data_IF_245371703616
#
_entry.id   IF_245371703616
#
_cell.length_a   1.000
_cell.length_b   1.000
_cell.length_c   1.000
_cell.angle_alpha   90.00
_cell.angle_beta   90.00
_cell.angle_gamma   90.00
#
_symmetry.space_group_name_H-M   'P 1'
#
loop_
_entity.id
_entity.type
_entity.pdbx_description
1 polymer ?
#
# COMPACT_ATOMS: atom_id res chain seq x y z
N UNK A 1 29.46 -0.04 13.21
CA UNK A 1 28.60 -0.42 12.36
C UNK A 1 27.63 0.76 11.54
N UNK A 2 27.59 1.03 10.37
CA UNK A 2 27.22 2.25 9.93
C UNK A 2 25.42 1.90 9.90
N UNK A 3 24.65 2.78 10.55
CA UNK A 3 23.53 2.43 10.11
C UNK A 3 22.81 2.45 9.21
N UNK A 4 22.51 2.00 8.40
CA UNK A 4 21.86 1.69 7.17
C UNK A 4 20.55 2.34 7.39
N UNK A 5 20.27 3.69 7.51
CA UNK A 5 19.31 4.65 7.25
C UNK A 5 18.53 4.65 5.95
N UNK A 6 18.99 4.17 5.02
CA UNK A 6 18.39 4.16 3.58
C UNK A 6 17.07 3.41 3.39
N UNK A 7 16.99 2.28 4.31
CA UNK A 7 15.83 1.81 4.02
C UNK A 7 14.19 3.04 5.19
N UNK A 8 14.76 3.57 5.53
CA UNK A 8 13.77 4.56 6.27
C UNK A 8 13.44 6.08 5.31
N UNK A 9 14.44 6.09 4.39
CA UNK A 9 13.78 7.06 3.29
C UNK A 9 13.42 6.93 2.08
N UNK A 10 12.34 7.55 1.76
CA UNK A 10 11.74 7.50 0.93
C UNK A 10 12.22 8.62 -0.27
N UNK A 11 12.15 8.07 -1.59
CA UNK A 11 12.32 8.79 -2.70
C UNK A 11 11.55 8.57 -4.08
N UNK A 12 10.70 9.77 -4.28
CA UNK A 12 9.64 9.41 -5.06
C UNK A 12 10.05 9.12 -6.30
N UNK A 13 10.98 9.10 -6.58
CA UNK A 13 11.40 8.20 -8.23
C UNK A 13 12.35 6.80 -7.94
N UNK A 14 11.83 6.14 -6.63
CA UNK A 14 12.25 4.85 -6.50
C UNK A 14 10.62 4.12 -5.90
N UNK A 15 10.18 4.99 -5.70
CA UNK A 15 8.15 4.78 -4.97
C UNK A 15 7.54 4.09 -5.88
N UNK A 16 6.98 2.70 -5.79
CA UNK A 16 5.79 2.33 -6.19
C UNK A 16 4.19 2.11 -5.16
N UNK A 17 3.67 2.21 -5.06
CA UNK A 17 2.45 2.47 -4.01
C UNK A 17 1.54 0.84 -4.68
N UNK A 18 1.31 -0.03 -3.94
CA UNK A 18 0.79 -1.19 -3.85
C UNK A 18 -0.55 -1.40 -3.12
N UNK A 19 -1.87 -1.31 -3.92
CA UNK A 19 -3.13 -1.42 -2.98
C UNK A 19 -3.43 -2.87 -3.63
N UNK A 20 -3.30 -3.77 -2.34
CA UNK A 20 -3.70 -5.06 -2.19
C UNK A 20 -5.30 -5.57 -1.91
N UNK A 21 -6.02 -6.27 -2.54
CA UNK A 21 -7.42 -6.52 -2.60
C UNK A 21 -8.46 -5.87 -1.33
N UNK A 22 -8.78 -4.55 -1.79
CA UNK A 22 -9.54 -4.05 -1.67
C UNK A 22 -11.00 -3.84 -2.08
N UNK A 23 -11.70 -5.28 -1.94
CA UNK A 23 -12.51 -5.54 -2.82
C UNK A 23 -14.03 -6.05 -2.26
N UNK A 24 -15.25 -5.75 -3.20
CA UNK A 24 -16.19 -5.37 -2.59
C UNK A 24 -16.79 -6.61 -1.70
N UNK A 25 -16.24 -7.72 -2.06
CA UNK A 25 -16.72 -8.68 -0.93
C UNK A 25 -16.82 -9.15 0.24
N UNK A 26 -15.00 -8.42 -0.03
CA UNK A 26 -14.07 -8.76 1.74
C UNK A 26 -14.75 -7.44 2.63
N UNK A 27 -15.39 -6.46 2.09
CA UNK A 27 -15.75 -5.23 3.37
C UNK A 27 -16.96 -5.27 3.76
N UNK A 28 -17.92 -6.31 3.83
CA UNK A 28 -18.76 -6.54 4.55
C UNK A 28 -18.06 -7.48 5.93
N UNK A 29 -17.00 -8.17 5.80
CA UNK A 29 -16.32 -8.69 6.75
C UNK A 29 -15.44 -7.91 7.77
N UNK A 30 -15.26 -6.65 7.10
CA UNK A 30 -14.74 -5.32 8.15
C UNK A 30 -15.36 -4.60 8.74
N UNK A 31 -15.18 -4.17 10.18
CA UNK A 31 -15.54 -3.01 10.72
C UNK A 31 -16.30 -1.65 10.05
N UNK A 32 -17.12 -1.26 10.20
CA UNK A 32 -17.41 -0.23 8.86
C UNK A 32 -16.65 1.28 9.39
N UNK A 33 -15.80 1.21 10.57
CA UNK A 33 -15.47 2.67 10.38
C UNK A 33 -13.65 2.13 10.66
N UNK A 34 -13.54 1.13 10.46
CA UNK A 34 -12.39 0.93 10.34
C UNK A 34 -12.17 0.52 8.18
N UNK A 35 -13.23 0.43 7.79
CA UNK A 35 -13.07 0.14 6.04
C UNK A 35 -12.56 1.51 5.81
N UNK A 36 -14.14 2.73 6.42
CA UNK A 36 -14.31 3.91 5.83
C UNK A 36 -12.64 4.76 5.68
N UNK A 37 -12.08 4.49 6.86
CA UNK A 37 -10.75 4.89 7.36
C UNK A 37 -9.55 4.26 6.34
N UNK A 38 -9.67 3.02 5.94
CA UNK A 38 -8.52 2.46 5.24
C UNK A 38 -9.16 3.27 3.65
N UNK A 39 -10.28 2.98 3.53
CA UNK A 39 -10.62 3.40 1.80
C UNK A 39 -10.42 5.31 1.88
N UNK A 40 -10.68 6.19 2.63
CA UNK A 40 -10.12 7.40 2.67
C UNK A 40 -8.14 7.60 2.48
N UNK A 41 -7.87 6.59 3.16
CA UNK A 41 -6.41 6.81 3.46
C UNK A 41 -6.17 6.28 1.95
N UNK A 42 -6.22 5.00 1.75
CA UNK A 42 -6.04 4.60 0.18
C UNK A 42 -6.28 5.61 -0.97
N UNK A 43 -7.72 6.16 -1.28
CA UNK A 43 -7.62 6.82 -1.98
C UNK A 43 -7.14 8.23 -2.27
N UNK A 44 -6.58 8.60 -1.00
CA UNK A 44 -5.51 10.37 -0.44
C UNK A 44 -4.14 9.71 -1.50
N UNK A 45 -3.88 8.76 -1.01
CA UNK A 45 -2.68 8.27 -1.34
C UNK A 45 -2.39 7.46 -2.65
N UNK A 46 -3.58 7.54 -3.08
CA UNK A 46 -3.74 7.08 -5.44
C UNK A 46 -3.85 8.40 -5.52
N UNK A 47 -4.63 10.02 -5.19
CA UNK A 47 -4.16 10.86 -5.24
C UNK A 47 -2.56 11.30 -5.55
N UNK A 48 -2.27 11.50 -3.94
CA UNK A 48 -0.63 11.80 -4.11
C UNK A 48 0.25 11.23 -4.91
N UNK A 49 -0.15 10.10 -5.02
CA UNK A 49 0.72 9.00 -5.95
C UNK A 49 0.96 9.68 -7.56
N UNK A 50 -0.22 9.50 -8.21
CA UNK A 50 -0.35 10.74 -9.12
C UNK A 50 -0.16 12.12 -9.34
N UNK A 51 -0.23 12.80 -8.08
CA UNK A 51 0.61 14.45 -8.41
C UNK A 51 1.99 14.05 -8.50
N UNK A 52 2.61 12.71 -7.38
CA UNK A 52 4.20 12.59 -7.49
C UNK A 52 4.76 11.93 -8.48
N UNK A 53 3.50 11.55 -9.24
CA UNK A 53 4.43 10.66 -10.49
C UNK A 53 4.96 8.89 -10.04
N UNK A 54 4.11 8.18 -8.98
CA UNK A 54 4.53 7.30 -8.82
C UNK A 54 3.35 5.97 -9.18
N UNK A 55 3.87 5.16 -9.77
CA UNK A 55 3.35 4.10 -10.38
C UNK A 55 2.81 3.23 -9.23
N UNK A 56 1.19 3.08 -9.48
CA UNK A 56 0.05 2.22 -9.16
C UNK A 56 -0.30 0.70 -9.15
N UNK A 57 0.06 -0.06 -8.28
CA UNK A 57 -0.22 -1.38 -8.81
C UNK A 57 -1.62 -1.70 -7.82
N UNK A 58 -2.63 -2.58 -8.50
CA UNK A 58 -3.37 -3.02 -7.61
C UNK A 58 -3.51 -4.00 -8.43
N UNK A 59 -4.29 -5.39 -6.85
CA UNK A 59 -4.10 -6.80 -6.96
C UNK A 59 -5.66 -7.02 -7.05
N UNK A 60 -6.07 -7.99 -7.10
CA UNK A 60 -7.45 -8.40 -6.70
C UNK A 60 -7.48 -9.98 -6.90
N UNK A 61 -7.71 -10.26 -5.47
CA UNK A 61 -8.06 -11.90 -5.21
C UNK A 61 -8.96 -12.63 -5.85
N UNK A 62 -8.84 -13.81 -6.59
CA UNK A 62 -9.97 -14.49 -7.32
C UNK A 62 -11.61 -13.57 -7.27
N UNK A 63 -11.46 -12.81 -8.30
CA UNK A 63 -12.43 -12.00 -8.16
C UNK A 63 -13.92 -12.38 -8.61
N UNK A 64 -13.78 -13.41 -9.42
CA UNK A 64 -14.35 -14.35 -9.34
C UNK A 64 -15.66 -14.58 -7.96
N UNK A 65 -14.78 -15.04 -7.15
CA UNK A 65 -15.80 -15.09 -5.39
C UNK A 65 -15.76 -13.65 -5.02
N UNK A 66 -14.92 -13.48 -4.85
CA UNK A 66 -15.03 -11.94 -4.03
C UNK A 66 -15.18 -10.85 -4.39
N UNK A 67 -15.69 -10.32 -6.10
CA UNK A 67 -15.55 -9.66 -6.53
C UNK A 67 -14.31 -8.35 -7.04
N UNK A 68 -14.45 -7.52 -7.18
CA UNK A 68 -13.67 -6.59 -7.97
C UNK A 68 -13.11 -5.42 -6.83
N UNK A 69 -12.31 -4.55 -7.24
CA UNK A 69 -11.68 -3.46 -6.32
C UNK A 69 -12.97 -2.81 -6.06
N UNK A 70 -13.60 -2.17 -5.05
CA UNK A 70 -14.54 -0.98 -4.79
C UNK A 70 -14.33 0.31 -5.36
N UNK A 71 -15.70 0.55 -5.94
CA UNK A 71 -16.03 1.01 -7.11
C UNK A 71 -15.51 2.57 -6.64
N UNK A 72 -15.43 3.35 -5.57
CA UNK A 72 -14.76 4.58 -5.04
C UNK A 72 -13.19 4.28 -5.04
N UNK A 73 -12.64 3.06 -5.47
CA UNK A 73 -10.62 3.45 -5.80
C UNK A 73 -10.84 2.72 -7.39
N UNK A 74 -11.70 1.88 -7.80
CA UNK A 74 -11.41 1.16 -9.32
C UNK A 74 -11.32 2.24 -10.37
N UNK A 75 -11.51 3.53 -10.26
CA UNK A 75 -11.29 4.44 -11.49
C UNK A 75 -10.09 5.04 -11.31
N UNK A 76 -9.39 5.21 -10.00
CA UNK A 76 -7.80 5.60 -9.49
C UNK A 76 -6.88 4.61 -9.52
N UNK A 77 -7.25 3.38 -9.39
CA UNK A 77 -6.78 2.00 -9.33
C UNK A 77 -6.78 1.08 -10.82
N UNK A 78 -6.77 1.45 -11.52
CA UNK A 78 -7.00 1.05 -13.20
C UNK A 78 -6.00 0.40 -13.65
N UNK A 79 -5.07 1.53 -13.57
CA UNK A 79 -3.36 1.02 -14.36
C UNK A 79 -3.07 0.19 -14.85
N UNK A 80 -2.87 -0.81 -13.69
CA UNK A 80 -2.15 -2.27 -13.47
C UNK A 80 -3.01 -2.62 -12.26
N UNK A 81 -3.89 -3.86 -12.75
CA UNK A 81 -5.06 -4.67 -12.26
C UNK A 81 -4.59 -6.02 -12.38
N UNK A 82 -4.33 -6.51 -10.93
CA UNK A 82 -3.61 -7.97 -11.45
C UNK A 82 -4.24 -8.98 -10.70
N UNK A 83 -5.06 -10.11 -11.03
CA UNK A 83 -5.61 -11.16 -10.45
C UNK A 83 -4.82 -12.01 -10.39
N UNK A 84 -5.20 -12.66 -8.57
CA UNK A 84 -4.01 -13.57 -8.21
C UNK A 84 -5.26 -14.91 -7.77
N UNK A 85 -4.72 -15.85 -7.37
CA UNK A 85 -5.01 -17.16 -6.53
C UNK A 85 -4.26 -17.25 -5.45
N UNK A 86 -2.93 -17.08 -5.09
CA UNK A 86 -2.02 -16.67 -3.89
C UNK A 86 -2.69 -15.56 -3.42
N UNK A 87 -2.24 -15.72 -1.51
CA UNK A 87 -2.32 -14.60 -1.11
C UNK A 87 -1.42 -13.74 -1.09
N UNK A 88 -0.46 -14.42 -1.02
CA UNK A 88 1.05 -12.90 -1.18
C UNK A 88 0.90 -12.96 -2.67
N UNK A 89 0.93 -11.40 -2.88
CA UNK A 89 0.98 -10.80 -4.26
C UNK A 89 2.56 -12.00 -5.26
N UNK A 90 3.69 -11.60 -4.50
CA UNK A 90 4.86 -12.06 -4.74
C UNK A 90 4.54 -13.91 -5.13
N UNK A 91 3.38 -14.36 -4.69
CA UNK A 91 3.56 -15.70 -5.50
C UNK A 91 2.75 -15.65 -7.02
N UNK A 92 2.57 -14.16 -7.47
CA UNK A 92 2.19 -14.24 -9.32
C UNK A 92 3.30 -14.12 -9.96
N UNK A 93 3.85 -14.48 -11.28
CA UNK A 93 4.53 -13.78 -12.02
C UNK A 93 4.51 -12.90 -12.70
N UNK A 94 3.06 -12.72 -12.82
CA UNK A 94 2.39 -11.21 -13.59
C UNK A 94 2.56 -9.61 -12.38
N UNK A 95 2.42 -10.28 -11.18
CA UNK A 95 2.91 -9.10 -10.52
C UNK A 95 4.26 -8.63 -9.91
N UNK A 96 4.67 -9.21 -10.61
CA UNK A 96 6.72 -9.33 -10.16
C UNK A 96 7.27 -8.76 -11.65
N UNK A 97 6.62 -8.93 -12.42
CA UNK A 97 6.97 -8.73 -13.63
C UNK A 97 6.51 -7.12 -13.96
N UNK A 98 4.91 -7.05 -13.27
CA UNK A 98 4.65 -5.53 -13.27
C UNK A 98 5.18 -4.67 -12.55
N UNK A 99 5.96 -5.27 -10.84
CA UNK A 99 6.22 -4.63 -10.08
C UNK A 99 8.01 -4.02 -11.16
N UNK A 100 8.12 -5.23 -11.54
CA UNK A 100 9.68 -4.92 -12.32
C UNK A 100 10.12 -4.10 -13.22
N UNK A 101 8.66 -3.83 -13.91
CA UNK A 101 8.90 -3.00 -14.91
C UNK A 101 8.61 -1.38 -14.36
N UNK A 102 8.03 -0.99 -13.47
CA UNK A 102 8.04 0.23 -12.72
C UNK A 102 9.58 0.76 -12.91
N UNK A 103 10.61 -0.43 -12.55
CA UNK A 103 11.77 -0.15 -11.95
C UNK A 103 12.18 0.49 -10.79
N UNK A 104 11.10 0.76 -9.95
CA UNK A 104 11.14 1.45 -8.44
C UNK A 104 11.22 -0.05 -7.85
N UNK A 105 12.09 0.21 -6.49
CA UNK A 105 12.62 -0.67 -5.32
C UNK A 105 12.13 -0.21 -3.95
N UNK A 106 11.55 0.89 -3.91
CA UNK A 106 10.64 0.99 -2.63
C UNK A 106 9.20 0.95 -2.74
N UNK A 107 8.69 -0.63 -2.33
CA UNK A 107 6.89 -0.69 -2.50
C UNK A 107 6.48 -0.16 -0.93
N UNK A 108 5.77 0.88 -1.30
CA UNK A 108 4.68 1.59 -0.27
C UNK A 108 3.01 0.59 -0.39
N UNK A 109 3.32 -0.66 1.01
CA UNK A 109 2.19 -1.28 1.12
C UNK A 109 0.83 -0.82 1.86
N UNK A 110 -0.65 -1.36 1.50
CA UNK A 110 -2.10 -0.63 1.75
C UNK A 110 -2.88 -1.50 1.23
N UNK A 111 -3.88 -1.60 2.00
CA UNK A 111 -4.82 -2.79 1.41
C UNK A 111 -5.10 -3.97 2.72
N UNK A 112 -5.79 -5.23 2.17
CA UNK A 112 -6.62 -5.91 3.00
C UNK A 112 -5.92 -7.34 3.01
N UNK A 113 -5.87 -8.58 3.42
CA UNK A 113 -6.49 -8.42 5.01
C UNK A 113 -4.81 -8.37 5.72
N UNK A 114 -4.25 -7.26 6.65
CA UNK A 114 -3.20 -7.23 7.38
C UNK A 114 -2.30 -7.95 7.33
N UNK A 115 -3.09 -9.67 8.08
CA UNK A 115 -2.00 -10.60 8.71
C UNK A 115 -2.01 -11.19 7.10
N UNK A 116 -2.73 -11.58 6.43
CA UNK A 116 -3.17 -12.57 5.13
C UNK A 116 -2.32 -12.13 3.82
N UNK A 117 -2.89 -11.28 3.42
CA UNK A 117 -2.52 -10.87 2.03
C UNK A 117 -1.20 -9.90 2.16
N UNK A 118 -1.32 -8.93 3.10
CA UNK A 118 -0.80 -7.78 3.48
C UNK A 118 0.66 -8.45 3.42
N UNK A 119 0.57 -9.17 5.05
CA UNK A 119 1.54 -9.81 5.41
C UNK A 119 2.70 -10.49 4.81
N UNK A 120 2.09 -11.62 4.01
CA UNK A 120 2.52 -12.53 2.90
C UNK A 120 3.08 -11.74 1.63
N UNK A 121 2.54 -11.00 1.02
CA UNK A 121 3.59 -9.92 0.12
C UNK A 121 4.20 -9.17 0.77
N UNK A 122 4.62 -8.54 1.84
CA UNK A 122 5.84 -8.08 2.44
C UNK A 122 6.78 -8.70 2.78
N UNK A 123 6.67 -10.10 2.55
CA UNK A 123 7.48 -11.09 3.02
C UNK A 123 8.57 -11.30 2.02
N UNK A 124 7.20 -12.09 0.86
CA UNK A 124 7.68 -12.41 -0.53
C UNK A 124 8.83 -10.90 -0.94
N UNK A 125 8.42 -9.75 -0.80
CA UNK A 125 9.20 -8.27 -1.15
C UNK A 125 10.23 -8.30 -0.75
N UNK A 126 10.27 -8.27 0.99
CA UNK A 126 11.77 -8.18 1.49
C UNK A 126 12.64 -9.82 1.03
N UNK A 127 12.01 -11.06 0.28
CA UNK A 127 12.94 -12.05 0.35
C UNK A 127 13.30 -11.24 -1.49
N UNK A 128 12.77 -10.74 -1.76
CA UNK A 128 13.07 -10.11 -3.21
C UNK A 128 13.90 -8.99 -3.29
N UNK A 129 14.28 -8.37 -2.33
CA UNK A 129 15.26 -7.49 -2.42
C UNK A 129 15.19 -5.98 -2.49
N UNK A 130 13.32 -5.56 -1.95
CA UNK A 130 12.99 -4.64 -2.13
C UNK A 130 12.97 -3.87 -0.61
N UNK A 131 12.78 -2.52 -0.34
CA UNK A 131 12.45 -1.76 0.64
C UNK A 131 10.78 -1.72 0.81
N UNK A 132 11.00 -2.32 1.86
CA UNK A 132 8.81 -2.14 2.28
C UNK A 132 8.67 -1.06 3.38
N UNK A 133 7.56 -0.60 3.12
CA UNK A 133 7.13 0.34 4.23
C UNK A 133 5.21 0.13 4.16
N UNK A 134 5.36 -0.33 4.89
CA UNK A 134 3.94 -0.81 5.20
C UNK A 134 3.30 0.17 6.12
N UNK A 135 2.20 1.05 5.24
CA UNK A 135 1.26 1.95 5.63
C UNK A 135 0.45 1.55 6.80
N UNK A 136 0.24 1.56 7.77
CA UNK A 136 -0.12 0.78 8.63
C UNK A 136 -1.51 1.25 9.18
N UNK A 137 -1.90 2.75 8.80
CA UNK A 137 -3.17 3.61 8.62
C UNK A 137 -4.09 3.49 7.33
N UNK A 138 -3.24 2.69 6.10
CA UNK A 138 -4.23 2.22 5.17
C UNK A 138 -3.94 0.69 4.59
N UNK A 139 -4.26 -0.15 5.70
CA UNK A 139 -4.23 -1.53 5.90
C UNK A 139 -5.40 -1.62 6.88
N UNK A 140 -5.73 -2.83 6.64
CA UNK A 140 -6.66 -3.46 7.83
C UNK A 140 -7.07 -4.86 8.43
N UNK A 141 -7.88 -5.47 8.67
CA UNK A 141 -8.16 -6.42 9.34
C UNK A 141 -9.20 -6.77 9.66
N UNK A 142 -10.43 -7.91 9.61
CA UNK A 142 -11.62 -7.92 10.17
C UNK A 142 -11.45 -8.04 11.53
N UNK A 143 -10.41 -8.55 12.52
CA UNK A 143 -9.92 -8.49 14.09
C UNK A 143 -8.88 -7.75 14.03
N UNK A 144 -8.89 -6.63 14.84
CA UNK A 144 -8.15 -6.50 16.18
C UNK A 144 -6.76 -6.95 16.28
N UNK A 145 -7.14 -8.24 16.79
CA UNK A 145 -5.58 -9.22 16.89
C UNK A 145 -5.07 -9.19 16.11
N UNK A 146 -5.65 -9.57 15.01
CA UNK A 146 -4.94 -10.31 14.03
C UNK A 146 -4.15 -9.03 12.86
N UNK A 147 -4.81 -7.56 12.87
CA UNK A 147 -3.76 -6.64 12.25
C UNK A 147 -3.17 -6.53 13.30
N UNK A 148 -2.99 -6.28 14.33
CA UNK A 148 -2.06 -5.76 15.42
C UNK A 148 -0.66 -7.28 15.47
N UNK A 149 -0.98 -8.13 15.02
CA UNK A 149 -0.32 -9.54 14.76
C UNK A 149 0.47 -9.33 13.12
N UNK A 150 -0.19 -8.93 12.49
CA UNK A 150 0.25 -8.82 10.63
C UNK A 150 1.19 -7.66 10.71
N UNK A 151 0.66 -6.51 11.53
CA UNK A 151 2.03 -5.46 11.63
C UNK A 151 2.91 -5.44 12.52
N UNK A 152 3.09 -5.97 13.72
CA UNK A 152 3.87 -6.29 14.05
C UNK A 152 4.99 -7.56 13.34
N UNK A 153 4.13 -8.58 12.95
CA UNK A 153 5.39 -9.22 12.35
C UNK A 153 6.17 -8.74 10.65
N UNK A 154 5.04 -7.86 10.29
CA UNK A 154 5.67 -7.49 8.65
C UNK A 154 7.14 -6.32 9.36
N UNK A 155 6.67 -5.69 10.41
CA UNK A 155 8.30 -5.00 11.34
C UNK A 155 8.76 -5.62 11.77
N UNK A 156 8.82 -6.76 12.42
CA UNK A 156 9.60 -7.83 12.79
C UNK A 156 10.62 -8.34 11.67
N UNK A 157 9.93 -8.67 10.29
CA UNK A 157 10.07 -9.20 8.96
C UNK A 157 11.35 -8.54 8.83
N UNK A 158 11.43 -6.83 8.41
CA UNK A 158 12.37 -6.21 8.36
C UNK A 158 11.71 -5.02 7.54
N UNK A 159 9.82 -4.77 7.73
CA UNK A 159 9.96 -3.99 6.43
C UNK A 159 9.69 -2.34 7.86
N UNK A 160 9.33 -1.49 7.26
CA UNK A 160 9.31 0.13 7.90
C UNK A 160 7.96 0.08 7.74
N UNK A 161 7.21 0.06 9.36
CA UNK A 161 6.07 0.50 9.55
C UNK A 161 5.56 2.07 9.39
N UNK A 162 4.96 2.65 9.14
CA UNK A 162 4.99 3.85 8.85
C UNK A 162 3.47 4.38 8.80
N UNK A 163 3.05 5.58 8.50
CA UNK A 163 1.59 6.42 8.32
C UNK A 163 1.95 6.65 6.83
N UNK A 164 0.50 6.91 6.49
CA UNK A 164 -0.02 7.52 5.50
C UNK A 164 1.25 9.33 4.82
N UNK A 165 1.01 10.23 6.24
CA UNK A 165 1.48 11.15 6.32
C UNK A 165 2.67 11.38 6.42
N UNK A 166 3.45 10.48 7.56
CA UNK A 166 4.86 10.31 7.25
C UNK A 166 5.22 9.89 5.90
N UNK A 167 4.32 8.74 4.92
CA UNK A 167 5.17 8.89 3.82
C UNK A 167 5.09 10.21 2.44
N UNK A 168 3.82 10.91 2.46
CA UNK A 168 3.80 11.89 1.92
C UNK A 168 4.51 12.86 1.93
N UNK A 169 5.27 13.02 3.32
CA UNK A 169 6.10 14.30 3.33
C UNK A 169 7.35 13.89 3.29
N UNK A 170 7.67 13.00 3.63
CA UNK A 170 8.97 12.13 3.23
C UNK A 170 9.09 12.24 1.74
N UNK A 171 7.73 11.98 0.59
CA UNK A 171 7.92 11.66 -0.85
C UNK A 171 7.96 13.44 -1.45
N UNK A 172 7.22 14.55 -0.03
CA UNK A 172 7.88 15.28 -0.89
C UNK A 172 8.90 16.46 -0.47
N UNK A 173 9.60 15.28 0.39
CA UNK A 173 10.94 16.62 1.45
C UNK A 173 11.17 17.62 1.98
N UNK A 174 10.46 18.54 1.30
CA UNK A 174 10.41 20.06 1.35
C UNK A 174 9.08 20.73 0.99
N UNK A 175 9.31 21.61 1.97
CA UNK A 175 7.88 22.58 2.22
C UNK A 175 7.46 23.46 0.60
N UNK A 176 8.76 23.81 -0.18
CA UNK A 176 8.44 24.35 -1.12
C UNK A 176 8.75 23.67 -2.40
N UNK A 177 8.30 22.10 -2.55
CA UNK A 177 8.35 21.23 -3.01
C UNK A 177 6.83 21.76 -4.03
N UNK A 178 6.51 21.74 -5.26
CA UNK A 178 5.07 22.38 -6.03
C UNK A 178 4.16 21.52 -5.77
N UNK A 179 3.81 20.54 -5.24
CA UNK A 179 2.75 19.44 -5.15
C UNK A 179 2.33 20.26 -3.53
N UNK A 180 3.49 20.76 -2.82
CA UNK A 180 3.46 20.60 -1.17
C UNK A 180 1.77 21.55 -0.61
N UNK A 181 1.37 22.05 -1.66
CA UNK A 181 -0.62 22.90 -1.31
C UNK A 181 -1.10 21.91 -1.42
N UNK A 182 -1.23 21.05 -2.38
CA UNK A 182 -1.61 19.61 -2.65
C UNK A 182 -1.98 18.85 -1.66
N UNK A 183 -1.10 18.30 -1.49
CA UNK A 183 -0.71 17.53 -0.40
C UNK A 183 -1.14 17.64 0.85
N UNK A 184 -1.03 19.06 0.87
CA UNK A 184 -1.45 19.42 2.81
C UNK A 184 -2.71 19.61 3.04
N UNK A 185 -3.68 20.38 1.38
CA UNK A 185 -5.02 20.36 1.47
C UNK A 185 -5.62 19.12 1.78
N UNK A 186 -5.16 17.58 1.16
CA UNK A 186 -5.29 16.23 1.00
C UNK A 186 -5.10 15.85 2.62
N UNK A 187 -4.29 15.85 3.55
CA UNK A 187 -3.82 15.99 4.34
C UNK A 187 -4.75 16.27 5.69
N UNK A 188 -5.31 17.56 5.38
CA UNK A 188 -6.12 18.64 6.52
C UNK A 188 -7.89 17.79 6.12
N UNK A 189 -7.94 17.54 4.66
CA UNK A 189 -9.20 16.83 4.50
C UNK A 189 -9.81 15.39 5.20
N UNK A 190 -8.32 14.64 5.53
CA UNK A 190 -8.55 13.25 6.46
C UNK A 190 -8.90 13.72 7.52
N UNK A 191 -8.48 14.60 8.25
CA UNK A 191 -8.79 14.51 9.74
C UNK A 191 -10.37 15.02 10.06
#
# INVERSE_FOLDING_TARGET
MSNDLGKFKLDAEKAVLVVIDVQERLVPAMPEDVYLRLRNTVAMLVEVAGLLGLPVVTTEQYPKGIGHTVPELAAACNETVIEKVSFGCCGEATFLEALKNTGRSQVLITGMEAHVCVYQTVLGLLEGGYYVHLIRDAICSRNKTDYLAGVANAGQAGAVVTTAETVMFQLLQESTHEQFRAVSKLVKERG
#
